data_IF_272884491476
#
_entry.id   IF_272884491476
#
_cell.length_a   1.000
_cell.length_b   1.000
_cell.length_c   1.000
_cell.angle_alpha   90.00
_cell.angle_beta   90.00
_cell.angle_gamma   90.00
#
_symmetry.space_group_name_H-M   'P 1'
#
loop_
_entity.id
_entity.type
_entity.pdbx_description
1 polymer ?
#
# COMPACT_ATOMS: atom_id res chain seq x y z
N UNK A 1 3.21 5.07 -6.98
CA UNK A 1 3.74 3.77 -7.15
C UNK A 1 2.85 2.95 -7.53
N UNK A 2 3.63 1.83 -8.32
CA UNK A 2 2.93 1.14 -9.03
C UNK A 2 2.09 -0.32 -8.41
N UNK A 3 0.74 -0.83 -8.27
CA UNK A 3 0.07 -1.87 -7.76
C UNK A 3 0.72 -2.48 -7.40
N UNK A 4 1.76 -3.32 -8.48
CA UNK A 4 3.08 -4.44 -8.31
C UNK A 4 3.55 -4.22 -7.03
N UNK A 5 4.77 -2.94 -6.94
CA UNK A 5 5.06 -2.09 -6.26
C UNK A 5 4.45 -2.38 -4.35
N UNK A 6 3.21 -1.80 -4.64
CA UNK A 6 2.56 -1.91 -3.43
C UNK A 6 2.29 -3.20 -2.91
N UNK A 7 2.09 -3.90 -3.73
CA UNK A 7 2.07 -5.37 -3.63
C UNK A 7 2.98 -6.45 -2.96
N UNK A 8 4.17 -5.76 -3.88
CA UNK A 8 5.67 -6.49 -3.19
C UNK A 8 5.92 -6.02 -1.63
N UNK A 9 5.58 -4.83 -0.76
CA UNK A 9 5.63 -3.95 -0.22
C UNK A 9 5.48 -4.33 0.72
N UNK A 10 3.59 -4.68 0.92
CA UNK A 10 2.84 -4.91 1.85
C UNK A 10 2.33 -6.72 1.95
N UNK A 11 2.85 -7.40 0.41
CA UNK A 11 2.66 -8.94 0.73
C UNK A 11 0.94 -9.00 0.22
N UNK A 12 -0.08 -8.29 0.59
CA UNK A 12 -1.61 -9.23 -0.46
C UNK A 12 -2.15 -7.74 -0.46
N UNK A 13 -3.14 -8.00 -1.39
CA UNK A 13 -3.95 -6.68 -1.53
C UNK A 13 -5.22 -6.64 -0.10
N UNK A 14 -5.09 -7.69 0.49
CA UNK A 14 -5.68 -7.69 1.86
C UNK A 14 -5.20 -6.53 2.87
N UNK A 15 -3.44 -6.92 3.06
CA UNK A 15 -2.89 -5.98 4.22
C UNK A 15 -2.80 -4.09 3.37
N UNK A 16 -3.19 -4.54 2.20
CA UNK A 16 -2.94 -3.05 1.25
C UNK A 16 -4.46 -2.49 1.94
N UNK A 17 -5.52 -3.07 1.95
CA UNK A 17 -6.76 -2.84 2.12
C UNK A 17 -7.00 -2.40 3.80
N UNK A 18 -6.56 -3.16 4.34
CA UNK A 18 -6.34 -3.30 6.13
C UNK A 18 -5.67 -1.71 6.38
N UNK A 19 -4.24 -1.56 5.92
CA UNK A 19 -3.46 -0.30 6.44
C UNK A 19 -3.90 0.80 6.12
N UNK A 20 -4.74 1.10 4.71
CA UNK A 20 -5.47 2.00 4.06
C UNK A 20 -7.00 2.40 4.54
N UNK A 21 -7.75 1.31 5.48
CA UNK A 21 -8.78 1.50 6.07
C UNK A 21 -10.10 1.02 5.29
N UNK A 22 -9.75 0.41 4.23
CA UNK A 22 -10.59 0.11 3.00
C UNK A 22 -11.08 -0.60 2.65
N UNK A 23 -12.19 -1.36 1.60
CA UNK A 23 -12.82 -2.42 1.61
C UNK A 23 -11.61 -3.25 0.78
N UNK A 24 -11.79 -4.40 0.60
CA UNK A 24 -10.77 -5.61 -0.27
C UNK A 24 -11.29 -5.09 -1.57
N UNK A 25 -12.38 -5.33 -1.94
CA UNK A 25 -12.97 -5.57 -3.17
C UNK A 25 -12.54 -3.45 -3.78
N UNK A 26 -12.38 -2.44 -3.24
CA UNK A 26 -11.94 -1.40 -3.20
C UNK A 26 -10.19 -1.22 -3.90
N UNK A 27 -9.41 -1.75 -3.25
CA UNK A 27 -7.99 -2.33 -3.67
C UNK A 27 -8.05 -3.66 -5.19
N UNK A 28 -8.85 -4.30 -5.21
CA UNK A 28 -9.10 -5.16 -6.21
C UNK A 28 -9.82 -4.87 -7.38
N UNK A 29 -10.10 -3.83 -7.50
CA UNK A 29 -10.83 -2.76 -8.74
C UNK A 29 -9.45 -2.00 -8.83
N UNK A 30 -8.43 -1.70 -8.65
CA UNK A 30 -7.14 -1.00 -8.75
C UNK A 30 -6.43 -2.08 -10.01
N UNK A 31 -6.27 -1.20 -11.49
CA UNK A 31 -5.40 -1.71 -12.68
C UNK A 31 -4.30 -2.68 -12.51
N UNK A 32 -3.85 -4.09 -12.01
CA UNK A 32 -2.83 -4.73 -11.73
C UNK A 32 -1.47 -4.34 -12.39
N UNK A 33 -1.75 -4.00 -13.87
CA UNK A 33 -0.60 -3.18 -14.56
C UNK A 33 -0.63 -1.82 -14.40
N UNK A 34 -1.59 -0.86 -14.04
CA UNK A 34 -1.72 0.30 -13.76
C UNK A 34 -0.74 1.00 -12.14
N UNK A 35 -0.91 2.63 -12.10
CA UNK A 35 -0.92 3.14 -11.16
C UNK A 35 -1.47 3.25 -9.40
N UNK A 36 -1.52 3.03 -8.68
CA UNK A 36 -2.22 2.89 -7.31
C UNK A 36 -2.71 4.53 -7.86
N UNK A 37 -4.38 5.00 -7.24
CA UNK A 37 -4.33 5.88 -7.05
C UNK A 37 -3.62 7.55 -6.51
N UNK A 38 -3.30 8.27 -6.86
CA UNK A 38 -2.33 9.33 -6.10
C UNK A 38 -2.24 9.30 -4.59
N UNK A 39 -3.69 9.72 -3.95
CA UNK A 39 -3.90 10.19 -3.05
C UNK A 39 -3.51 8.61 -1.85
N UNK A 40 -3.89 7.39 -2.88
CA UNK A 40 -3.15 6.00 -1.94
C UNK A 40 -1.80 5.72 -1.90
N UNK A 41 -1.34 6.07 -3.61
CA UNK A 41 0.27 5.77 -3.37
C UNK A 41 0.95 6.81 -2.22
N UNK A 42 0.59 8.04 -1.97
CA UNK A 42 1.22 9.11 -1.15
C UNK A 42 1.11 8.35 0.44
N UNK A 43 -0.96 7.83 1.04
CA UNK A 43 -0.52 6.81 2.32
C UNK A 43 0.06 5.55 2.31
N UNK A 44 -0.07 5.19 1.27
CA UNK A 44 1.16 3.40 1.56
C UNK A 44 2.68 4.24 1.27
N UNK A 45 3.19 5.24 0.87
CA UNK A 45 4.55 5.10 1.08
C UNK A 45 4.85 6.04 2.72
N UNK A 46 3.49 7.05 3.12
CA UNK A 46 3.84 7.37 4.49
C UNK A 46 3.79 6.17 5.58
N UNK A 47 3.20 5.50 5.34
CA UNK A 47 2.98 3.89 5.80
C UNK A 47 4.54 3.12 5.73
N UNK A 48 5.43 2.87 4.93
CA UNK A 48 6.46 2.66 3.99
C UNK A 48 7.07 3.54 5.22
N UNK A 49 7.31 4.70 5.39
CA UNK A 49 8.35 5.50 5.90
C UNK A 49 7.79 5.65 7.51
N UNK A 50 6.61 5.59 7.70
CA UNK A 50 6.52 5.47 9.31
C UNK A 50 7.28 3.29 9.58
N UNK A 51 7.11 2.60 8.64
CA UNK A 51 7.64 1.16 9.52
C UNK A 51 9.42 0.87 9.25
N UNK A 52 9.69 2.14 8.52
CA UNK A 52 11.32 2.08 8.15
C UNK A 52 11.85 2.97 9.92
N UNK A 53 11.18 4.02 10.23
CA UNK A 53 11.88 4.57 11.02
C UNK A 53 11.49 3.85 12.52
N UNK A 54 10.43 2.52 12.23
CA UNK A 54 10.47 2.40 13.48
C UNK A 54 11.08 1.12 13.81
N UNK A 55 12.22 0.34 12.75
CA UNK A 55 13.08 -0.52 12.55
C UNK A 55 14.54 0.15 12.77
N UNK A 56 14.45 1.93 12.94
CA UNK A 56 15.79 2.28 13.43
C UNK A 56 16.00 2.82 14.81
N UNK A 57 14.95 1.94 15.65
CA UNK A 57 14.96 2.60 16.90
C UNK A 57 15.11 1.25 17.83
N UNK A 58 15.29 -0.07 17.33
CA UNK A 58 15.33 -1.14 17.60
C UNK A 58 16.84 -1.68 17.76
#
# INVERSE_FOLDING_TARGET
MKVKDALRAFGSKAEIARVLGISRAAVAQWPMDGSVPLLRAYQLQDVLCKRSKRKRVA
#
